data_IF_355446988721
#
_entry.id   IF_355446988721
#
_cell.length_a   1.000
_cell.length_b   1.000
_cell.length_c   1.000
_cell.angle_alpha   90.00
_cell.angle_beta   90.00
_cell.angle_gamma   90.00
#
_symmetry.space_group_name_H-M   'P 1'
#
loop_
_entity.id
_entity.type
_entity.pdbx_description
1 polymer ?
#
# COMPACT_ATOMS: atom_id res chain seq x y z
N UNK A 1 15.39 21.91 21.93
CA UNK A 1 15.37 20.53 21.92
C UNK A 1 15.21 19.75 23.69
N UNK A 2 16.17 20.14 24.55
CA UNK A 2 15.84 19.80 25.81
C UNK A 2 14.56 20.43 26.67
N UNK A 3 14.56 21.38 26.11
CA UNK A 3 13.52 22.35 27.15
C UNK A 3 11.92 21.84 26.73
N UNK A 4 11.89 20.68 25.59
CA UNK A 4 10.55 20.61 25.00
C UNK A 4 10.81 19.19 24.97
N UNK A 5 11.54 18.32 25.54
CA UNK A 5 11.99 17.06 25.34
C UNK A 5 10.49 15.90 26.07
N UNK A 6 9.77 16.80 26.92
CA UNK A 6 9.04 15.61 27.45
C UNK A 6 7.35 16.29 26.22
N UNK A 7 7.40 17.28 25.92
CA UNK A 7 6.28 17.69 25.40
C UNK A 7 6.29 16.75 23.95
N UNK A 8 7.65 16.69 23.37
CA UNK A 8 7.61 15.90 22.10
C UNK A 8 7.44 13.93 22.52
N UNK A 9 7.81 13.65 23.80
CA UNK A 9 7.60 12.55 23.93
C UNK A 9 5.90 11.89 24.18
N UNK A 10 5.59 12.86 24.94
CA UNK A 10 3.98 13.02 25.06
C UNK A 10 3.00 12.85 23.50
N UNK A 11 3.63 14.09 22.61
CA UNK A 11 3.04 13.90 21.26
C UNK A 11 3.65 12.42 20.72
N UNK A 12 4.60 12.32 21.04
CA UNK A 12 4.69 10.48 19.96
C UNK A 12 4.22 9.63 20.78
N UNK A 13 3.65 9.72 22.13
CA UNK A 13 3.13 8.84 22.68
C UNK A 13 1.64 8.70 22.25
N UNK A 14 0.84 10.11 22.15
CA UNK A 14 -0.31 10.78 21.28
C UNK A 14 -0.43 9.47 19.94
N UNK A 15 0.59 10.30 19.23
CA UNK A 15 0.78 9.27 17.84
C UNK A 15 0.79 7.82 17.94
N UNK A 16 1.27 7.40 18.88
CA UNK A 16 1.37 5.68 19.32
C UNK A 16 -0.47 5.17 19.41
N UNK A 17 -1.08 6.29 20.63
CA UNK A 17 -2.10 5.55 20.72
C UNK A 17 -3.32 5.86 20.12
N UNK A 18 -4.21 6.23 20.33
CA UNK A 18 -5.63 5.96 19.91
C UNK A 18 -5.90 7.45 19.95
N UNK A 19 -5.40 8.16 21.03
CA UNK A 19 -5.40 9.76 20.90
C UNK A 19 -6.74 9.98 22.12
N UNK A 20 -6.52 11.08 22.55
CA UNK A 20 -7.66 11.93 23.11
C UNK A 20 -8.43 12.62 22.12
N UNK A 21 -9.57 13.07 22.53
CA UNK A 21 -10.73 13.62 21.78
C UNK A 21 -11.14 12.96 20.40
N UNK A 22 -10.94 11.71 20.55
CA UNK A 22 -11.85 10.80 19.38
C UNK A 22 -13.06 11.29 18.79
N UNK A 23 -13.35 11.18 17.83
CA UNK A 23 -14.85 11.57 16.54
C UNK A 23 -15.16 10.42 16.91
N UNK A 24 -16.58 10.05 17.68
CA UNK A 24 -17.58 9.14 17.66
C UNK A 24 -17.86 8.66 16.39
N UNK A 25 -17.75 9.30 15.78
CA UNK A 25 -18.15 9.14 14.30
C UNK A 25 -16.92 9.68 12.96
N UNK A 26 -16.58 9.01 12.34
CA UNK A 26 -16.06 8.94 10.99
C UNK A 26 -15.80 9.78 10.13
N UNK A 27 -14.69 11.20 10.01
CA UNK A 27 -15.18 12.63 9.84
C UNK A 27 -15.10 12.50 8.15
N UNK A 28 -14.99 11.48 7.64
CA UNK A 28 -15.33 11.47 5.83
C UNK A 28 -16.19 11.00 5.31
N UNK A 29 -17.05 10.27 6.57
CA UNK A 29 -18.68 9.26 6.18
C UNK A 29 -19.59 10.87 5.37
N UNK A 30 -20.33 10.78 4.71
CA UNK A 30 -21.24 11.75 3.81
C UNK A 30 -22.54 11.32 5.03
N UNK A 31 -23.21 12.91 5.03
CA UNK A 31 -23.98 12.90 6.48
C UNK A 31 -25.67 11.47 6.29
N UNK A 32 -25.76 11.53 5.40
CA UNK A 32 -26.94 10.44 5.23
C UNK A 32 -26.32 8.79 5.66
N UNK A 33 -24.93 8.82 5.79
CA UNK A 33 -24.70 7.25 6.74
C UNK A 33 -24.48 7.44 8.02
N UNK A 34 -25.11 5.85 8.58
CA UNK A 34 -25.28 6.02 10.10
C UNK A 34 -23.95 6.43 10.21
N UNK A 35 -24.11 6.92 11.62
CA UNK A 35 -22.57 6.99 12.47
C UNK A 35 -21.90 5.69 12.29
N UNK A 36 -20.44 5.68 12.18
CA UNK A 36 -19.54 4.75 12.45
C UNK A 36 -18.32 4.70 12.62
N UNK A 37 -18.30 3.79 14.27
CA UNK A 37 -16.58 4.52 14.61
C UNK A 37 -15.49 4.06 13.79
N UNK A 38 -14.84 5.31 14.09
CA UNK A 38 -13.65 4.86 12.68
C UNK A 38 -12.13 4.72 13.75
N UNK A 39 -12.11 3.42 12.96
CA UNK A 39 -10.63 2.48 14.06
C UNK A 39 -9.49 2.49 13.18
N UNK A 40 -9.64 3.11 11.60
CA UNK A 40 -8.27 3.48 10.86
C UNK A 40 -7.69 4.52 10.83
N UNK A 41 -5.99 3.92 10.51
CA UNK A 41 -5.41 5.24 10.04
C UNK A 41 -4.07 4.68 9.13
N UNK A 42 -3.78 5.67 8.23
CA UNK A 42 -2.90 5.59 7.22
C UNK A 42 -1.86 6.57 8.63
N UNK A 43 -0.69 5.55 7.90
CA UNK A 43 0.84 6.34 8.19
C UNK A 43 1.78 6.85 7.71
N UNK A 44 1.57 7.02 6.01
CA UNK A 44 1.31 6.85 5.35
C UNK A 44 1.10 8.80 4.52
N UNK A 45 -0.27 8.73 5.05
CA UNK A 45 -0.73 9.96 4.67
C UNK A 45 0.14 11.28 5.88
N UNK A 46 -0.50 12.68 4.75
CA UNK A 46 -0.18 13.80 5.51
C UNK A 46 -1.16 14.04 7.15
N UNK A 47 -2.32 14.17 6.29
CA UNK A 47 -3.36 13.87 7.66
C UNK A 47 -4.14 11.78 8.09
N UNK A 48 -3.80 11.92 9.16
CA UNK A 48 -3.53 10.75 9.84
C UNK A 48 -5.21 10.69 10.67
N UNK A 49 -5.93 11.69 10.54
CA UNK A 49 -7.16 10.79 11.31
C UNK A 49 -8.15 9.76 11.19
N UNK A 50 -8.37 9.46 12.18
CA UNK A 50 -9.20 7.84 12.09
C UNK A 50 -10.05 8.00 11.02
N UNK A 51 -10.56 7.04 10.28
CA UNK A 51 -11.44 6.56 9.51
C UNK A 51 -12.57 5.35 9.74
N UNK A 52 -13.27 5.46 9.37
CA UNK A 52 -14.08 3.82 9.03
C UNK A 52 -13.26 3.12 7.95
N UNK A 53 -13.57 1.89 7.57
CA UNK A 53 -13.01 0.94 6.79
C UNK A 53 -13.45 1.41 5.11
N UNK A 54 -14.39 2.15 4.97
CA UNK A 54 -15.07 2.56 3.21
C UNK A 54 -13.47 3.81 3.02
N UNK A 55 -14.08 4.35 3.93
CA UNK A 55 -13.60 6.08 3.45
C UNK A 55 -11.73 5.80 3.53
N UNK A 56 -11.58 4.77 4.12
CA UNK A 56 -9.99 4.23 4.10
C UNK A 56 -9.62 3.79 2.82
N UNK A 57 -10.78 2.80 2.50
CA UNK A 57 -10.40 2.23 1.09
C UNK A 57 -10.42 3.16 -0.05
N UNK A 58 -11.69 4.19 -0.19
CA UNK A 58 -11.90 5.16 -1.16
C UNK A 58 -10.57 6.14 -1.11
N UNK A 59 -10.33 6.50 -0.48
CA UNK A 59 -9.01 7.53 -0.37
C UNK A 59 -7.80 7.23 -0.50
N UNK A 60 -7.62 5.56 -0.43
CA UNK A 60 -6.37 4.87 -1.11
C UNK A 60 -6.36 4.10 -1.93
N UNK A 61 -7.29 4.51 -2.94
CA UNK A 61 -7.39 4.06 -4.56
C UNK A 61 -6.41 4.35 -5.41
N UNK A 62 -5.91 5.81 -5.41
CA UNK A 62 -4.63 6.36 -6.07
C UNK A 62 -3.03 6.03 -5.13
N UNK A 63 -3.66 5.72 -4.08
CA UNK A 63 -1.77 5.13 -2.85
C UNK A 63 -1.96 4.12 -2.52
N UNK A 64 -2.17 2.93 -3.25
CA UNK A 64 -3.16 1.68 -2.66
C UNK A 64 -1.26 0.83 -2.01
N UNK A 65 -0.32 1.32 -1.77
CA UNK A 65 0.72 0.66 -1.40
C UNK A 65 0.93 1.50 0.46
N UNK A 66 0.38 2.55 0.86
CA UNK A 66 0.23 3.17 1.88
C UNK A 66 -0.17 2.12 3.18
N UNK A 67 0.60 2.34 4.31
CA UNK A 67 0.38 1.45 5.40
C UNK A 67 -0.59 2.03 6.03
N UNK A 68 -1.18 0.80 6.22
CA UNK A 68 -2.41 1.38 7.44
C UNK A 68 -2.61 0.54 8.87
N UNK A 69 -3.28 1.03 9.69
CA UNK A 69 -2.98 0.77 10.81
C UNK A 69 -5.01 0.55 11.24
N UNK A 70 -4.71 -0.65 11.78
CA UNK A 70 -6.40 -0.55 12.81
C UNK A 70 -6.45 -0.50 14.35
N UNK A 71 -6.69 0.10 15.14
CA UNK A 71 -7.13 0.33 16.48
C UNK A 71 -8.07 -1.28 16.92
N UNK A 72 -7.36 -2.29 17.97
CA UNK A 72 -8.00 -3.46 18.18
C UNK A 72 -8.62 -3.09 20.01
N UNK A 73 -8.62 -2.07 19.74
CA UNK A 73 -9.29 -2.03 21.57
C UNK A 73 -7.93 -1.50 22.50
N UNK A 74 -6.50 -1.61 22.00
CA UNK A 74 -5.82 -2.17 22.97
C UNK A 74 -4.18 -1.27 22.50
N UNK A 75 -3.92 -1.61 20.92
CA UNK A 75 -2.84 -0.74 20.11
C UNK A 75 -3.17 -0.98 18.72
N UNK A 76 -2.48 0.00 17.85
CA UNK A 76 -2.95 -0.15 16.79
C UNK A 76 -1.94 -1.53 16.12
N UNK A 77 -2.40 -2.13 15.16
CA UNK A 77 -1.86 -3.17 14.66
C UNK A 77 -1.95 -2.80 13.00
N UNK A 78 -1.28 -3.15 12.36
CA UNK A 78 -0.73 -3.05 10.69
C UNK A 78 -1.89 -3.85 10.31
N UNK A 79 -2.52 -3.23 9.24
CA UNK A 79 -3.41 -3.93 8.58
C UNK A 79 -3.50 -3.48 6.55
N UNK A 80 -3.35 -4.79 5.87
CA UNK A 80 -3.36 -4.74 4.29
C UNK A 80 -4.79 -4.15 4.62
N UNK A 81 -4.71 -3.34 2.91
CA UNK A 81 -5.72 -2.34 2.34
C UNK A 81 -6.40 -3.59 1.70
N UNK A 82 -5.44 -4.80 0.77
CA UNK A 82 -6.61 -6.16 0.54
C UNK A 82 -7.26 -6.51 1.75
N UNK A 83 -6.68 -6.50 2.53
CA UNK A 83 -7.53 -6.97 4.00
C UNK A 83 -9.23 -5.75 4.10
N UNK A 84 -9.08 -4.42 3.82
CA UNK A 84 -9.87 -3.91 4.45
C UNK A 84 -10.91 -3.73 2.67
N UNK A 85 -10.58 -4.64 1.68
CA UNK A 85 -11.21 -4.57 0.51
C UNK A 85 -10.87 -4.26 -0.87
N UNK A 86 -9.37 -3.13 -0.54
CA UNK A 86 -9.04 -2.48 -1.39
C UNK A 86 -8.49 -3.88 -2.96
N UNK A 87 -9.04 -3.29 -3.88
CA UNK A 87 -8.44 -4.01 -5.48
C UNK A 87 -7.89 -2.80 -6.03
N UNK A 88 -6.75 -3.36 -6.56
CA UNK A 88 -5.88 -2.06 -7.14
C UNK A 88 -6.58 -2.48 -8.75
N UNK A 89 -7.02 -2.09 -9.55
CA UNK A 89 -7.46 -1.70 -11.19
C UNK A 89 -6.25 -1.08 -11.99
N UNK A 90 -5.66 -1.89 -13.00
CA UNK A 90 -4.84 -1.40 -13.81
C UNK A 90 -5.21 -1.53 -15.51
N UNK A 91 -5.03 -0.61 -16.19
CA UNK A 91 -5.10 -0.35 -17.61
C UNK A 91 -6.32 1.08 -17.59
N UNK A 92 -6.58 1.68 -16.60
CA UNK A 92 -7.32 2.52 -16.75
C UNK A 92 -6.63 4.04 -16.20
N UNK A 93 -6.38 4.75 -16.59
CA UNK A 93 -5.36 6.13 -15.93
C UNK A 93 -6.04 6.79 -15.46
N UNK A 94 -7.17 6.80 -16.11
CA UNK A 94 -8.31 7.60 -15.23
C UNK A 94 -9.04 7.40 -13.82
N UNK A 95 -8.37 5.82 -13.85
CA UNK A 95 -8.82 5.60 -12.55
C UNK A 95 -10.73 4.76 -12.21
N UNK A 96 -11.07 4.33 -13.40
CA UNK A 96 -12.05 3.89 -13.65
C UNK A 96 -12.41 2.36 -13.60
N UNK A 97 -13.52 2.39 -13.18
CA UNK A 97 -13.52 1.00 -12.71
C UNK A 97 -13.70 -0.01 -14.68
N UNK A 98 -12.90 -1.30 -14.86
CA UNK A 98 -12.89 -2.00 -15.97
C UNK A 98 -14.91 -2.54 -15.85
N UNK A 99 -15.02 -2.55 -17.50
CA UNK A 99 -15.93 -3.23 -17.48
C UNK A 99 -15.56 -5.07 -17.95
N UNK A 100 -14.42 -5.25 -17.95
CA UNK A 100 -13.93 -6.59 -18.30
C UNK A 100 -12.72 -6.74 -17.11
N UNK A 101 -12.38 -6.71 -15.90
CA UNK A 101 -11.45 -6.80 -15.35
C UNK A 101 -11.13 -8.16 -15.30
N UNK A 102 -9.75 -8.75 -15.33
CA UNK A 102 -9.28 -9.85 -15.70
C UNK A 102 -8.39 -10.02 -14.70
N UNK A 103 -8.85 -11.00 -13.15
CA UNK A 103 -8.04 -11.24 -11.83
C UNK A 103 -6.68 -11.42 -11.95
N UNK A 104 -5.66 -10.50 -10.88
CA UNK A 104 -4.12 -11.33 -11.12
C UNK A 104 -4.17 -12.17 -10.18
N UNK A 105 -3.09 -12.27 -10.13
CA UNK A 105 -2.21 -13.42 -9.13
C UNK A 105 -2.79 -13.51 -7.65
N UNK A 106 -3.76 -14.44 -7.15
CA UNK A 106 -3.80 -14.44 -5.52
C UNK A 106 -3.13 -13.93 -4.45
N UNK A 107 -1.91 -14.35 -5.05
CA UNK A 107 -0.81 -14.08 -3.92
C UNK A 107 0.68 -12.88 -4.63
N UNK A 108 -0.14 -11.62 -5.35
CA UNK A 108 0.43 -10.75 -5.42
C UNK A 108 1.60 -10.20 -4.17
N UNK A 109 2.57 -9.54 -4.08
CA UNK A 109 3.51 -8.88 -3.64
C UNK A 109 3.92 -7.89 -4.48
N UNK A 110 3.58 -6.28 -3.81
CA UNK A 110 3.85 -5.01 -4.18
C UNK A 110 5.88 -5.17 -3.31
N UNK A 111 6.60 -4.86 -3.86
CA UNK A 111 8.08 -4.45 -3.08
C UNK A 111 8.02 -2.70 -3.06
N UNK A 112 8.05 -2.23 -2.34
CA UNK A 112 7.95 -0.94 -2.36
C UNK A 112 8.93 -0.40 -1.33
N UNK A 113 9.40 1.14 -1.46
CA UNK A 113 10.53 1.89 -0.26
C UNK A 113 9.83 1.65 0.95
N UNK A 114 8.29 1.50 1.25
CA UNK A 114 8.30 1.47 2.96
C UNK A 114 7.75 0.25 3.58
N UNK A 115 7.83 -0.92 2.27
CA UNK A 115 8.09 -2.36 2.85
C UNK A 115 6.95 -2.96 1.52
N UNK A 116 6.72 -4.74 1.92
CA UNK A 116 6.61 -5.29 1.38
C UNK A 116 4.96 -5.11 1.38
N UNK A 117 4.02 -5.19 0.21
CA UNK A 117 2.76 -5.05 0.29
C UNK A 117 1.53 -6.40 -0.41
N UNK A 118 0.95 -7.14 0.26
CA UNK A 118 -0.09 -7.82 -0.13
C UNK A 118 -1.33 -7.45 -0.96
N UNK A 119 -1.35 -6.64 -2.00
CA UNK A 119 -2.38 -6.55 -3.00
C UNK A 119 -3.22 -7.43 -3.42
N UNK A 120 -4.55 -7.18 -3.91
CA UNK A 120 -5.04 -7.30 -4.76
C UNK A 120 -5.47 -6.68 -5.81
N UNK A 121 -5.30 -6.98 -6.52
CA UNK A 121 -5.04 -6.73 -8.49
C UNK A 121 -6.09 -6.98 -9.28
N UNK A 122 -6.66 -6.70 -10.71
CA UNK A 122 -7.11 -6.75 -11.76
C UNK A 122 -6.16 -6.21 -12.94
N UNK A 123 -6.30 -6.70 -13.74
CA UNK A 123 -5.98 -6.13 -14.84
C UNK A 123 -6.63 -5.78 -16.03
N UNK A 124 -7.06 -5.11 -17.31
CA UNK A 124 -7.90 -4.81 -17.80
C UNK A 124 -8.37 -5.25 -19.00
N UNK A 125 -9.22 -5.68 -19.46
CA UNK A 125 -9.32 -7.05 -20.42
C UNK A 125 -10.37 -6.39 -21.73
N UNK A 126 -10.36 -4.99 -21.54
CA UNK A 126 -10.99 -4.37 -22.69
C UNK A 126 -10.54 -4.18 -23.71
N UNK A 127 -10.68 -4.04 -25.33
CA UNK A 127 -10.26 -3.54 -26.49
C UNK A 127 -9.93 -2.36 -26.24
N UNK A 128 -10.25 -1.72 -25.50
CA UNK A 128 -9.66 -0.12 -25.45
C UNK A 128 -8.06 -0.30 -24.86
N UNK A 129 -7.64 -1.29 -24.55
CA UNK A 129 -6.28 -1.20 -23.74
C UNK A 129 -5.52 -2.27 -25.01
N UNK A 130 -5.89 -1.70 -26.33
CA UNK A 130 -5.18 -2.33 -27.46
C UNK A 130 -4.30 -1.51 -27.30
N UNK A 131 -2.46 -1.81 -27.25
CA UNK A 131 -1.30 -0.99 -27.10
C UNK A 131 -1.52 -0.37 -29.11
N UNK A 132 -1.40 1.33 -29.24
CA UNK A 132 -1.23 1.66 -30.40
C UNK A 132 -0.13 1.41 -31.26
N UNK A 133 0.95 0.78 -30.47
CA UNK A 133 2.24 0.31 -30.93
C UNK A 133 2.27 -0.83 -32.09
N UNK A 134 1.32 -1.86 -30.70
CA UNK A 134 1.83 -3.29 -31.39
C UNK A 134 0.27 -3.95 -31.76
N UNK A 135 -0.81 -3.16 -32.02
CA UNK A 135 -2.14 -3.37 -32.12
C UNK A 135 -2.73 -4.41 -31.12
N UNK A 136 -1.85 -4.73 -30.16
CA UNK A 136 -2.37 -5.95 -29.50
C UNK A 136 -3.22 -5.58 -28.21
N UNK A 137 -3.63 -6.17 -27.31
CA UNK A 137 -4.41 -6.10 -26.10
C UNK A 137 -2.86 -5.77 -25.42
N UNK A 138 -2.84 -4.92 -24.22
CA UNK A 138 -1.49 -4.93 -23.20
C UNK A 138 -1.78 -6.20 -22.78
N UNK A 139 -0.52 -6.54 -22.73
CA UNK A 139 -0.16 -7.75 -22.18
C UNK A 139 0.03 -7.52 -20.53
N UNK A 140 0.05 -8.43 -19.55
CA UNK A 140 0.01 -8.42 -17.99
C UNK A 140 1.20 -7.37 -17.70
N UNK A 141 2.20 -7.50 -18.52
CA UNK A 141 3.36 -7.31 -17.93
C UNK A 141 3.33 -5.03 -18.62
N UNK A 142 3.03 -5.27 -19.21
CA UNK A 142 2.71 -4.00 -20.04
C UNK A 142 2.11 -3.03 -18.94
N UNK A 143 1.24 -3.28 -18.63
CA UNK A 143 -0.27 -3.08 -17.49
C UNK A 143 0.26 -2.69 -16.59
N UNK A 144 1.34 -3.69 -15.90
CA UNK A 144 2.55 -3.02 -14.29
C UNK A 144 3.32 -2.12 -14.73
N UNK A 145 3.89 -2.63 -16.03
CA UNK A 145 4.90 -1.15 -16.20
C UNK A 145 4.40 0.00 -16.54
N UNK A 146 3.36 0.10 -16.96
CA UNK A 146 2.26 1.35 -17.17
C UNK A 146 2.02 2.43 -15.92
N UNK A 147 1.66 1.23 -14.70
CA UNK A 147 1.55 1.51 -13.24
C UNK A 147 2.85 1.70 -12.79
N UNK A 148 4.19 1.07 -13.56
CA UNK A 148 5.19 1.68 -12.81
C UNK A 148 5.45 1.00 -12.12
N UNK A 149 6.05 -0.34 -12.12
CA UNK A 149 5.97 -2.00 -11.39
C UNK A 149 6.48 -2.31 -12.22
N UNK A 150 7.83 -2.54 -11.88
CA UNK A 150 8.22 -3.79 -12.47
C UNK A 150 8.24 -4.89 -12.49
N UNK A 151 7.64 -6.35 -13.53
CA UNK A 151 6.86 -7.77 -12.66
C UNK A 151 8.84 -8.38 -12.48
N UNK A 152 8.72 -9.05 -11.49
CA UNK A 152 10.05 -10.49 -11.09
C UNK A 152 10.08 -11.04 -12.52
N UNK A 153 9.03 -11.62 -12.96
CA UNK A 153 9.02 -12.51 -14.07
C UNK A 153 7.76 -11.81 -14.92
N UNK A 154 7.71 -12.36 -16.50
CA UNK A 154 7.15 -12.12 -17.15
C UNK A 154 5.83 -12.64 -17.81
N UNK A 155 5.72 -14.12 -17.17
CA UNK A 155 4.74 -14.97 -17.61
C UNK A 155 3.77 -15.06 -16.15
N UNK A 156 3.66 -14.61 -14.76
CA UNK A 156 2.77 -15.12 -14.06
C UNK A 156 3.79 -14.22 -12.99
N UNK A 157 3.82 -13.07 -12.62
CA UNK A 157 4.60 -12.25 -11.64
C UNK A 157 3.55 -12.46 -10.61
N UNK A 158 4.19 -12.99 -9.28
CA UNK A 158 3.39 -13.05 -7.79
C UNK A 158 4.61 -12.20 -7.11
N UNK A 159 5.33 -11.23 -7.65
CA UNK A 159 6.33 -10.12 -7.10
C UNK A 159 6.60 -9.23 -8.23
N UNK A 160 6.55 -7.86 -8.06
CA UNK A 160 6.73 -6.73 -8.40
C UNK A 160 7.21 -6.05 -7.44
N UNK A 161 8.45 -5.30 -8.22
CA UNK A 161 9.11 -4.45 -7.43
C UNK A 161 8.55 -2.91 -8.56
N UNK A 162 8.53 -1.58 -7.00
CA UNK A 162 7.86 -0.39 -7.94
C UNK A 162 8.85 0.42 -8.84
N UNK A 163 9.20 0.98 -9.15
CA UNK A 163 10.52 1.75 -10.24
C UNK A 163 11.40 2.32 -9.04
N UNK A 164 9.98 3.37 -8.21
CA UNK A 164 11.10 3.73 -7.35
C UNK A 164 11.52 3.57 -6.07
N UNK A 165 11.15 2.14 -5.99
CA UNK A 165 12.11 1.27 -4.63
C UNK A 165 13.76 0.70 -6.03
N UNK A 166 13.59 0.26 -7.30
CA UNK A 166 14.46 -0.30 -7.85
C UNK A 166 15.52 1.15 -8.05
N UNK A 167 14.59 2.59 -8.15
CA UNK A 167 15.98 3.19 -8.22
C UNK A 167 16.64 3.73 -6.82
N UNK A 168 16.14 3.71 -6.29
CA UNK A 168 16.21 3.87 -4.46
C UNK A 168 17.11 2.90 -4.06
N UNK A 169 17.05 1.48 -4.37
CA UNK A 169 18.04 0.71 -4.37
C UNK A 169 19.53 0.36 -5.07
N UNK A 170 19.47 1.11 -6.44
CA UNK A 170 20.17 0.81 -7.44
C UNK A 170 21.44 2.52 -7.07
N UNK A 171 20.76 3.55 -6.46
CA UNK A 171 21.96 4.03 -5.56
C UNK A 171 22.28 4.22 -4.64
N UNK A 172 21.53 3.48 -3.56
CA UNK A 172 21.92 2.88 -2.31
C UNK A 172 23.31 1.68 -2.49
N UNK A 173 23.16 1.27 -3.16
CA UNK A 173 23.90 -0.28 -3.53
C UNK A 173 25.48 0.83 -4.54
N UNK A 174 24.99 2.20 -5.22
CA UNK A 174 26.04 2.54 -5.87
C UNK A 174 26.95 3.21 -4.90
N UNK A 175 26.11 4.28 -3.63
CA UNK A 175 26.54 4.91 -2.55
C UNK A 175 27.56 4.48 -1.43
N UNK A 176 26.97 3.19 -0.94
CA UNK A 176 26.91 2.82 0.33
C UNK A 176 27.26 1.26 0.26
N UNK A 177 27.25 0.41 -1.12
CA UNK A 177 27.91 -0.91 -1.10
C UNK A 177 26.95 -1.64 -0.28
N UNK A 178 25.58 -1.28 -0.18
CA UNK A 178 24.57 -2.07 0.33
C UNK A 178 24.37 -3.30 -0.48
N UNK A 179 24.17 -4.32 -0.13
CA UNK A 179 23.63 -5.86 -1.03
C UNK A 179 22.30 -5.59 -1.19
N UNK A 180 21.72 -6.53 -2.08
CA UNK A 180 20.42 -6.76 -2.59
C UNK A 180 20.12 -7.46 -1.36
N UNK A 181 20.19 -8.34 -0.87
CA UNK A 181 20.17 -9.14 0.28
C UNK A 181 19.54 -8.30 1.83
N UNK A 182 20.67 -7.39 1.60
CA UNK A 182 20.40 -6.48 3.26
C UNK A 182 19.29 -5.21 2.97
N UNK A 183 19.05 -4.35 1.71
CA UNK A 183 18.47 -3.76 1.37
C UNK A 183 16.88 -4.41 1.50
N UNK A 184 16.83 -5.64 1.21
CA UNK A 184 15.42 -6.04 0.90
C UNK A 184 15.01 -7.15 2.24
N UNK A 185 16.22 -7.12 3.61
CA UNK A 185 16.05 -7.59 4.95
C UNK A 185 15.48 -6.07 5.62
N UNK A 186 15.77 -5.18 5.15
CA UNK A 186 15.10 -3.88 5.65
C UNK A 186 13.88 -3.35 5.52
N UNK A 187 13.56 -3.49 4.01
CA UNK A 187 12.05 -3.61 3.68
C UNK A 187 11.33 -4.97 4.73
N UNK A 188 11.71 -6.01 4.44
CA UNK A 188 11.17 -7.06 5.68
C UNK A 188 10.73 -6.55 7.14
N UNK A 189 11.56 -5.99 7.59
CA UNK A 189 11.34 -5.28 8.96
C UNK A 189 10.83 -4.04 9.13
N UNK A 190 10.83 -3.30 7.86
CA UNK A 190 9.75 -2.37 7.71
C UNK A 190 8.04 -2.60 7.38
N UNK A 191 7.89 -3.85 7.02
CA UNK A 191 6.51 -4.11 6.70
C UNK A 191 6.30 -4.99 8.05
N UNK A 192 7.15 -6.15 8.89
CA UNK A 192 6.56 -6.77 10.26
C UNK A 192 8.23 -7.00 10.89
N UNK A 193 7.91 -5.77 11.83
CA UNK A 193 9.44 -5.52 13.04
C UNK A 193 9.06 -6.84 14.06
N UNK A 194 7.81 -7.13 13.98
CA UNK A 194 7.97 -8.13 15.15
C UNK A 194 8.76 -9.85 14.97
N UNK A 195 9.29 -9.97 13.33
CA UNK A 195 9.84 -11.34 12.97
C UNK A 195 9.01 -12.44 13.21
N UNK A 196 8.00 -12.49 13.60
CA UNK A 196 6.61 -13.57 13.59
C UNK A 196 6.36 -14.35 12.40
N UNK A 197 6.15 -14.04 11.42
CA UNK A 197 5.93 -14.59 10.22
C UNK A 197 6.62 -14.21 8.73
N UNK A 198 8.20 -14.67 8.49
CA UNK A 198 8.41 -14.74 7.24
C UNK A 198 8.29 -15.81 6.34
N UNK A 199 7.53 -15.39 5.32
CA UNK A 199 7.15 -16.55 4.07
C UNK A 199 8.75 -17.17 3.80
N UNK A 200 9.22 -18.32 4.03
CA UNK A 200 10.15 -18.66 3.22
C UNK A 200 10.45 -18.37 1.49
N UNK A 201 11.01 -17.77 1.33
CA UNK A 201 11.47 -17.58 -0.26
C UNK A 201 12.01 -19.22 -0.51
N UNK A 202 11.53 -19.84 -1.46
CA UNK A 202 11.82 -20.92 -2.32
C UNK A 202 11.93 -20.93 -3.45
#
# INVERSE_FOLDING_TARGET
FIANRDDYLAVQMILKGHGDHLSATCPSCPSDRPPIEPTFRCIDCFHTALCCQDCCVERHQANPLHRIQSWNGNHFQLVSLKRLGLVVQLGHPDGSTCPDPRNGPSKLIVVHTNGLHRIRLNYCGCSRSISTLTRCQHQKWEQLMRARWFPGTHIRPKTTCTFQMLEQFHILTLSGKITAYDYYKGLERLTDNTGLKIPVSS
#
